data_IF_296869110499
#
_entry.id   IF_296869110499
#
_cell.length_a   1.000
_cell.length_b   1.000
_cell.length_c   1.000
_cell.angle_alpha   90.00
_cell.angle_beta   90.00
_cell.angle_gamma   90.00
#
_symmetry.space_group_name_H-M   'P 1'
#
loop_
_entity.id
_entity.type
_entity.pdbx_description
1 polymer ?
#
# COMPACT_ATOMS: atom_id res chain seq x y z
N UNK A 1 78.12 4.78 -62.87
CA UNK A 1 78.03 5.15 -62.01
C UNK A 1 76.41 5.80 -61.99
N UNK A 2 75.76 5.37 -61.74
CA UNK A 2 74.87 6.33 -61.67
C UNK A 2 74.20 6.64 -60.37
N UNK A 3 73.79 7.81 -59.85
CA UNK A 3 73.77 8.32 -58.77
C UNK A 3 72.45 8.54 -57.70
N UNK A 4 72.91 7.55 -56.25
CA UNK A 4 72.15 6.73 -55.42
C UNK A 4 70.77 8.10 -55.33
N UNK A 5 71.44 9.72 -55.39
CA UNK A 5 70.17 10.49 -54.76
C UNK A 5 68.89 10.24 -55.77
N UNK A 6 69.63 9.99 -57.08
CA UNK A 6 68.03 9.90 -58.40
C UNK A 6 67.47 8.69 -57.91
N UNK A 7 67.93 7.46 -57.36
CA UNK A 7 67.06 6.37 -57.25
C UNK A 7 66.45 6.43 -55.87
N UNK A 8 66.94 6.94 -54.79
CA UNK A 8 66.17 7.46 -53.89
C UNK A 8 65.18 7.82 -53.94
N UNK A 9 65.00 9.14 -54.77
CA UNK A 9 63.73 9.99 -55.37
C UNK A 9 62.80 9.25 -55.71
N UNK A 10 63.48 8.11 -56.92
CA UNK A 10 62.25 7.19 -58.01
C UNK A 10 61.99 5.95 -57.05
N UNK A 11 62.26 5.88 -55.34
CA UNK A 11 62.20 4.51 -55.15
C UNK A 11 60.44 4.61 -54.59
N UNK A 12 60.01 5.93 -53.83
CA UNK A 12 58.39 5.75 -53.63
C UNK A 12 57.81 5.27 -55.10
N UNK A 13 58.02 6.38 -55.81
CA UNK A 13 57.33 5.38 -57.26
C UNK A 13 57.22 4.45 -57.16
N UNK A 14 58.55 3.44 -57.44
CA UNK A 14 58.59 2.17 -57.62
C UNK A 14 58.40 1.38 -57.13
N UNK A 15 58.22 1.79 -55.16
CA UNK A 15 57.32 0.64 -54.70
C UNK A 15 55.74 0.86 -54.92
N UNK A 16 54.98 2.00 -55.34
CA UNK A 16 53.96 1.84 -55.34
C UNK A 16 53.20 1.63 -57.12
N UNK A 17 54.15 1.17 -57.43
CA UNK A 17 54.02 0.67 -58.95
C UNK A 17 53.61 1.74 -60.07
N UNK A 18 53.94 2.87 -59.73
CA UNK A 18 53.65 4.28 -60.61
C UNK A 18 54.84 4.79 -61.85
N UNK A 19 55.86 3.95 -61.49
CA UNK A 19 56.91 4.42 -62.26
C UNK A 19 57.04 4.13 -64.05
N UNK A 20 57.47 4.64 -64.44
CA UNK A 20 57.55 4.26 -66.22
C UNK A 20 58.13 3.11 -65.96
N UNK A 21 57.89 2.54 -67.66
CA UNK A 21 58.92 1.01 -67.40
C UNK A 21 60.55 1.23 -67.41
N UNK A 22 60.90 2.40 -68.25
CA UNK A 22 62.26 3.20 -68.38
C UNK A 22 62.61 3.22 -66.71
N UNK A 23 61.84 4.27 -66.06
CA UNK A 23 62.47 4.55 -64.85
C UNK A 23 62.64 3.57 -63.82
N UNK A 24 61.63 2.43 -64.20
CA UNK A 24 61.30 1.26 -63.38
C UNK A 24 62.83 0.33 -63.35
N UNK A 25 62.95 -0.01 -65.07
CA UNK A 25 64.54 -0.85 -65.11
C UNK A 25 65.68 0.04 -64.45
N UNK A 26 66.15 1.03 -64.42
CA UNK A 26 66.71 2.13 -63.85
C UNK A 26 66.89 1.16 -62.58
N UNK A 27 65.47 1.71 -61.83
CA UNK A 27 66.15 1.57 -59.95
C UNK A 27 65.97 -0.23 -59.96
N UNK A 28 65.74 -0.77 -60.54
CA UNK A 28 66.15 -2.16 -60.73
C UNK A 28 67.55 -2.53 -61.20
N UNK A 29 67.73 -2.18 -62.20
CA UNK A 29 69.22 -2.24 -62.23
C UNK A 29 70.73 -1.86 -60.97
N UNK A 30 70.01 -0.80 -60.93
CA UNK A 30 71.30 0.03 -59.63
C UNK A 30 70.66 -0.56 -58.14
N UNK A 31 69.45 -1.23 -58.26
CA UNK A 31 69.07 -1.87 -56.75
C UNK A 31 69.87 -3.08 -56.45
N UNK A 32 70.04 -3.70 -57.78
CA UNK A 32 71.01 -5.39 -57.95
C UNK A 32 72.40 -4.96 -57.28
N UNK A 33 73.21 -3.71 -57.39
CA UNK A 33 74.50 -3.53 -57.58
C UNK A 33 74.74 -1.94 -56.29
N UNK A 34 73.70 -1.76 -55.68
CA UNK A 34 73.80 -1.21 -54.45
C UNK A 34 72.77 -1.73 -53.01
N UNK A 35 73.67 -2.37 -52.05
CA UNK A 35 72.78 -2.49 -50.87
C UNK A 35 71.82 -1.45 -50.36
N UNK A 36 71.91 -0.43 -50.31
CA UNK A 36 71.32 0.98 -49.56
C UNK A 36 69.80 1.07 -49.88
N UNK A 37 70.01 1.32 -51.35
CA UNK A 37 69.00 1.74 -52.53
C UNK A 37 67.60 0.30 -51.93
N UNK A 38 68.42 -0.95 -51.97
CA UNK A 38 67.64 -2.36 -51.74
C UNK A 38 66.75 -2.12 -50.45
N UNK A 39 67.52 -1.87 -49.59
CA UNK A 39 67.43 -1.90 -48.14
C UNK A 39 66.07 -1.09 -48.18
N UNK A 40 66.10 -0.14 -48.68
CA UNK A 40 65.07 1.34 -48.33
C UNK A 40 63.98 0.89 -49.32
N UNK A 41 64.15 0.16 -50.31
CA UNK A 41 62.91 -0.36 -51.47
C UNK A 41 62.16 -1.12 -50.51
N UNK A 42 62.94 -2.02 -49.54
CA UNK A 42 62.40 -3.41 -49.28
C UNK A 42 61.40 -2.86 -48.17
N UNK A 43 61.81 -1.69 -47.30
CA UNK A 43 61.43 -0.73 -46.06
C UNK A 43 60.24 -0.46 -46.10
N UNK A 44 59.86 0.57 -47.89
CA UNK A 44 59.25 0.85 -48.78
C UNK A 44 57.74 -0.23 -48.97
N UNK A 45 58.09 -1.62 -49.06
CA UNK A 45 57.39 -2.51 -49.64
C UNK A 45 56.69 -3.41 -48.53
N UNK A 46 57.21 -3.26 -47.33
CA UNK A 46 57.19 -3.80 -46.32
C UNK A 46 55.51 -3.58 -45.85
N UNK A 47 54.72 -4.67 -45.71
CA UNK A 47 52.83 -4.34 -45.49
C UNK A 47 53.23 -3.47 -44.28
N UNK A 48 52.41 -2.50 -43.99
CA UNK A 48 51.93 -1.73 -42.85
C UNK A 48 50.64 -2.86 -42.06
N UNK A 49 50.75 -4.03 -41.69
CA UNK A 49 50.17 -4.79 -40.51
C UNK A 49 49.51 -3.81 -39.38
N UNK A 50 48.87 -2.88 -39.11
CA UNK A 50 48.49 -2.37 -38.39
C UNK A 50 46.80 -2.99 -38.28
N UNK A 51 46.43 -3.95 -37.43
CA UNK A 51 45.58 -4.69 -37.02
C UNK A 51 44.40 -3.52 -36.67
N UNK A 52 43.27 -3.24 -37.53
CA UNK A 52 42.05 -2.53 -37.17
C UNK A 52 41.51 -3.63 -35.89
N UNK A 53 41.22 -2.66 -34.86
CA UNK A 53 40.24 -3.06 -33.65
C UNK A 53 39.24 -3.96 -34.13
N UNK A 54 39.37 -5.04 -33.45
CA UNK A 54 38.00 -5.71 -33.84
C UNK A 54 36.68 -4.69 -33.17
N UNK A 55 35.92 -4.19 -34.18
CA UNK A 55 34.57 -3.44 -33.63
C UNK A 55 33.59 -4.09 -33.99
N UNK A 56 32.81 -4.22 -32.65
CA UNK A 56 31.71 -5.89 -32.64
C UNK A 56 30.68 -4.65 -33.64
N UNK A 57 30.17 -5.47 -34.29
CA UNK A 57 29.45 -5.50 -35.77
C UNK A 57 28.27 -4.42 -34.83
N UNK A 58 28.08 -3.48 -35.65
CA UNK A 58 26.72 -2.46 -35.32
C UNK A 58 25.51 -3.17 -35.07
N UNK A 59 25.17 -4.15 -35.40
CA UNK A 59 24.03 -5.02 -34.73
C UNK A 59 24.36 -5.38 -33.01
N UNK A 60 25.39 -5.91 -32.54
CA UNK A 60 25.42 -6.30 -31.38
C UNK A 60 25.83 -5.30 -30.51
N UNK A 61 26.09 -4.28 -30.93
CA UNK A 61 26.44 -3.07 -30.08
C UNK A 61 25.06 -2.58 -29.95
N UNK A 62 24.16 -2.33 -30.79
CA UNK A 62 22.84 -2.16 -30.64
C UNK A 62 22.05 -2.89 -30.27
N UNK A 63 22.22 -3.78 -30.17
CA UNK A 63 21.40 -5.24 -29.06
C UNK A 63 21.94 -4.71 -27.54
N UNK A 64 22.91 -4.67 -27.37
CA UNK A 64 23.42 -4.62 -26.20
C UNK A 64 23.18 -3.17 -25.66
N UNK A 65 23.18 -2.13 -26.20
CA UNK A 65 22.09 -1.07 -25.79
C UNK A 65 20.47 -0.88 -25.60
N UNK A 66 20.00 -1.45 -26.94
CA UNK A 66 18.65 -2.30 -26.44
C UNK A 66 18.21 -2.63 -25.22
N UNK A 67 18.79 -3.96 -25.05
CA UNK A 67 18.57 -4.95 -23.66
C UNK A 67 19.03 -3.73 -22.55
N UNK A 68 20.10 -3.05 -22.23
CA UNK A 68 20.76 -2.12 -21.51
C UNK A 68 19.38 -0.92 -21.34
N UNK A 69 18.81 -0.63 -22.28
CA UNK A 69 17.54 0.55 -22.08
C UNK A 69 16.35 -0.39 -21.54
N UNK A 70 15.86 -1.74 -22.22
CA UNK A 70 15.11 -2.73 -21.96
C UNK A 70 14.93 -2.79 -20.29
N UNK A 71 16.18 -3.27 -19.66
CA UNK A 71 16.98 -3.78 -18.02
C UNK A 71 16.24 -2.18 -17.86
N UNK A 72 16.86 -0.85 -18.31
CA UNK A 72 16.90 0.04 -16.70
C UNK A 72 15.40 0.35 -16.81
N UNK A 73 14.91 0.82 -18.01
CA UNK A 73 13.03 0.67 -18.25
C UNK A 73 11.99 -0.07 -17.84
N UNK A 74 12.82 -1.53 -17.51
CA UNK A 74 12.24 -2.70 -17.10
C UNK A 74 11.94 -2.20 -15.40
N UNK A 75 13.41 -2.05 -14.44
CA UNK A 75 13.85 -2.08 -13.59
C UNK A 75 12.83 -0.39 -12.94
N UNK A 76 12.83 0.72 -13.77
CA UNK A 76 12.15 1.86 -13.39
C UNK A 76 10.87 1.24 -13.30
N UNK A 77 10.07 1.08 -13.97
CA UNK A 77 9.04 0.37 -14.33
C UNK A 77 8.41 -0.25 -12.85
N UNK A 78 9.44 -1.29 -12.52
CA UNK A 78 9.42 -2.21 -11.42
C UNK A 78 9.49 -1.45 -9.93
N UNK A 79 10.28 -0.23 -10.26
CA UNK A 79 10.37 0.56 -8.99
C UNK A 79 9.34 1.64 -8.97
N UNK A 80 8.65 1.35 -9.95
CA UNK A 80 7.26 2.52 -9.65
C UNK A 80 6.34 2.06 -9.18
N UNK A 81 6.32 0.51 -9.73
CA UNK A 81 4.99 -0.08 -9.37
C UNK A 81 4.97 -0.77 -7.83
N UNK A 82 6.59 -1.02 -7.19
CA UNK A 82 6.35 -1.33 -5.97
C UNK A 82 6.66 0.19 -4.86
N UNK A 83 6.86 1.46 -5.66
CA UNK A 83 6.21 2.38 -4.84
C UNK A 83 5.31 2.97 -4.96
N UNK A 84 3.89 2.77 -6.03
CA UNK A 84 3.05 3.02 -5.81
C UNK A 84 1.82 1.60 -5.06
N UNK A 85 2.61 0.43 -4.70
CA UNK A 85 2.16 -0.18 -3.80
C UNK A 85 2.18 0.05 -2.38
N UNK A 86 3.46 0.14 -2.08
CA UNK A 86 4.02 0.95 -0.98
C UNK A 86 2.70 1.90 -0.24
N UNK A 87 2.93 2.50 -1.03
CA UNK A 87 1.90 4.15 -1.20
C UNK A 87 0.64 3.58 -0.54
N UNK A 88 0.28 3.03 -1.54
CA UNK A 88 -1.42 2.72 -1.48
C UNK A 88 -1.59 1.84 -0.16
N UNK A 89 -0.25 1.01 0.31
CA UNK A 89 -0.16 0.29 1.48
C UNK A 89 -0.42 1.15 2.87
N UNK A 90 0.35 2.17 2.62
CA UNK A 90 0.62 3.14 3.72
C UNK A 90 -0.41 4.08 3.90
N UNK A 91 -1.66 4.00 3.01
CA UNK A 91 -2.87 4.65 2.53
C UNK A 91 -3.76 3.94 3.11
N UNK A 92 -3.62 2.70 3.11
CA UNK A 92 -4.62 1.73 3.92
C UNK A 92 -4.11 1.68 5.83
N UNK A 93 -2.96 1.52 5.88
CA UNK A 93 -2.70 1.71 6.88
C UNK A 93 -3.03 2.44 7.81
N UNK A 94 -3.03 3.32 7.47
CA UNK A 94 -3.40 5.56 7.67
C UNK A 94 -4.59 5.46 7.99
N UNK A 95 -5.35 4.71 7.40
CA UNK A 95 -6.71 4.69 7.71
C UNK A 95 -7.72 3.86 8.13
N UNK A 96 -6.81 2.70 9.11
CA UNK A 96 -6.87 2.05 10.14
C UNK A 96 -7.68 0.98 9.00
N UNK A 97 -8.05 0.44 8.12
CA UNK A 97 -8.32 -0.32 6.76
C UNK A 97 -8.45 -1.81 7.84
N UNK A 98 -7.30 -1.95 7.78
CA UNK A 98 -7.14 -3.70 8.78
C UNK A 98 -7.47 -3.82 10.11
N UNK A 99 -7.88 -2.64 10.34
CA UNK A 99 -8.20 -2.92 12.18
C UNK A 99 -9.83 -2.73 11.51
N UNK A 100 -10.42 -2.68 10.67
CA UNK A 100 -11.73 -2.45 11.04
C UNK A 100 -12.54 -3.99 11.09
N UNK A 101 -13.54 -3.84 12.38
CA UNK A 101 -13.71 -4.86 13.27
C UNK A 101 -15.51 -5.07 12.27
N UNK A 102 -16.07 -4.31 12.68
CA UNK A 102 -17.24 -3.91 11.71
C UNK A 102 -17.76 -2.48 10.97
N UNK A 103 -18.73 -2.40 10.43
CA UNK A 103 -19.23 -1.81 9.49
C UNK A 103 -20.78 -1.69 9.20
N UNK A 104 -21.39 -0.72 9.40
CA UNK A 104 -23.12 -0.67 9.57
C UNK A 104 -23.45 0.98 8.93
N UNK A 105 -24.16 0.33 8.10
CA UNK A 105 -24.84 1.98 7.58
C UNK A 105 -26.50 1.79 7.83
N UNK A 106 -27.01 3.02 7.84
CA UNK A 106 -28.74 2.65 8.33
C UNK A 106 -28.87 2.85 6.87
N UNK A 107 -30.31 2.37 6.71
CA UNK A 107 -31.50 1.76 5.19
C UNK A 107 -31.07 2.66 4.60
N UNK A 108 -31.41 4.30 5.07
CA UNK A 108 -31.64 5.21 3.76
C UNK A 108 -29.60 5.61 3.42
N UNK A 109 -28.52 4.61 4.24
CA UNK A 109 -27.25 5.40 3.78
C UNK A 109 -26.97 6.63 4.67
N UNK A 110 -27.75 7.29 5.33
CA UNK A 110 -27.12 8.89 5.63
C UNK A 110 -26.40 8.76 6.85
N UNK A 111 -26.14 7.52 7.42
CA UNK A 111 -24.94 7.45 8.77
C UNK A 111 -24.34 5.91 8.32
N UNK A 112 -22.80 6.04 8.85
CA UNK A 112 -22.63 5.10 8.69
C UNK A 112 -21.73 4.85 10.14
N UNK A 113 -21.68 3.64 10.81
CA UNK A 113 -20.84 3.56 11.87
C UNK A 113 -19.61 2.36 11.69
N UNK A 114 -18.69 2.77 11.97
CA UNK A 114 -17.15 1.78 11.58
C UNK A 114 -16.86 1.70 13.00
N UNK A 115 -16.41 0.02 13.28
CA UNK A 115 -16.04 -0.16 14.47
C UNK A 115 -14.06 -0.82 13.94
N UNK A 116 -13.42 0.00 14.69
CA UNK A 116 -11.65 -0.17 14.47
C UNK A 116 -11.64 -0.82 15.96
N UNK A 117 -10.56 -2.00 15.79
CA UNK A 117 -9.82 -2.50 16.72
C UNK A 117 -8.61 -2.01 17.05
N UNK A 118 -8.70 -1.43 18.79
CA UNK A 118 -7.34 -0.16 19.46
C UNK A 118 -7.81 0.87 18.39
N UNK A 119 -7.25 1.71 19.19
CA UNK A 119 -6.82 3.57 18.54
C UNK A 119 -6.82 3.71 17.05
N UNK A 120 -7.28 4.24 16.63
CA UNK A 120 -7.11 4.54 14.98
C UNK A 120 -6.53 6.78 14.63
N UNK A 121 -6.85 6.99 16.24
CA UNK A 121 -6.71 8.25 16.25
C UNK A 121 -5.49 8.91 15.84
N UNK A 122 -4.55 7.60 15.63
CA UNK A 122 -3.21 8.37 15.62
C UNK A 122 -2.62 8.09 13.78
N UNK A 123 -1.29 8.25 13.81
CA UNK A 123 -1.02 7.66 12.32
C UNK A 123 -0.33 6.34 12.10
N UNK A 124 -0.54 5.56 12.75
CA UNK A 124 -0.73 4.07 13.39
C UNK A 124 -1.64 3.69 14.37
N UNK A 125 -2.21 2.73 14.38
CA UNK A 125 -3.29 1.96 15.09
C UNK A 125 -2.31 1.18 16.06
N UNK A 126 -2.94 1.94 17.62
CA UNK A 126 -2.57 1.59 18.66
C UNK A 126 -3.51 0.16 19.42
N UNK A 127 -2.76 -0.86 19.66
CA UNK A 127 -3.57 -1.87 20.32
C UNK A 127 -4.27 -1.33 22.06
N UNK A 128 -5.06 -2.15 22.61
CA UNK A 128 -5.83 -1.96 23.97
C UNK A 128 -7.25 -0.68 23.51
N UNK A 129 -8.41 -1.74 23.56
CA UNK A 129 -10.01 -1.07 22.98
C UNK A 129 -10.03 -0.73 21.82
N UNK A 130 -10.98 0.14 21.70
CA UNK A 130 -11.93 -0.14 19.84
C UNK A 130 -12.08 1.45 19.78
N UNK A 131 -12.02 1.98 18.66
CA UNK A 131 -12.25 3.17 18.23
C UNK A 131 -14.11 2.71 17.02
N UNK A 132 -14.64 3.61 17.45
CA UNK A 132 -15.99 4.37 17.07
C UNK A 132 -15.70 5.43 16.01
N UNK A 133 -15.92 5.20 14.80
CA UNK A 133 -16.05 6.33 13.95
C UNK A 133 -17.59 6.50 13.40
N UNK A 134 -18.46 7.58 13.45
CA UNK A 134 -19.55 7.27 12.44
C UNK A 134 -19.54 8.71 11.78
N UNK A 135 -19.88 8.57 10.29
CA UNK A 135 -19.91 9.48 9.52
C UNK A 135 -21.64 9.86 8.98
N UNK A 136 -21.32 10.85 8.89
CA UNK A 136 -22.95 11.57 7.94
C UNK A 136 -22.32 11.94 6.96
N UNK A 137 -23.44 10.93 5.82
CA UNK A 137 -23.54 11.75 4.34
C UNK A 137 -23.62 13.26 4.13
N UNK A 138 -24.30 13.38 4.66
CA UNK A 138 -23.84 15.19 4.81
C UNK A 138 -22.82 15.85 5.10
N UNK A 139 -22.04 16.38 3.94
CA UNK A 139 -20.77 17.29 4.75
C UNK A 139 -21.01 17.98 5.55
N UNK A 140 -22.08 18.53 5.62
CA UNK A 140 -21.80 20.15 6.67
C UNK A 140 -22.14 19.30 7.92
N UNK A 141 -22.66 18.21 8.56
CA UNK A 141 -22.41 17.09 9.85
C UNK A 141 -20.87 16.77 10.51
N UNK A 142 -20.35 16.57 9.33
CA UNK A 142 -18.73 15.64 9.90
C UNK A 142 -18.92 14.36 10.29
N UNK A 143 -18.05 13.92 11.27
CA UNK A 143 -17.97 12.65 11.64
C UNK A 143 -18.11 12.67 13.32
N UNK A 144 -17.90 12.01 13.87
CA UNK A 144 -17.95 11.56 15.24
C UNK A 144 -17.52 10.22 15.61
N UNK A 145 -16.09 10.78 16.65
CA UNK A 145 -14.70 9.50 16.51
C UNK A 145 -15.08 9.78 18.19
N UNK A 146 -14.61 8.30 18.80
CA UNK A 146 -14.81 7.74 20.11
C UNK A 146 -13.66 6.38 20.36
N UNK A 147 -13.30 6.56 20.86
CA UNK A 147 -11.74 5.98 21.33
C UNK A 147 -12.18 5.39 22.80
N UNK A 148 -12.20 3.78 22.80
CA UNK A 148 -12.84 2.95 24.23
C UNK A 148 -11.58 2.51 24.30
N UNK A 149 -10.96 2.99 25.35
CA UNK A 149 -9.47 2.03 26.03
C UNK A 149 -10.24 1.16 26.88
N UNK A 150 -9.43 -0.26 26.71
CA UNK A 150 -9.84 -1.19 27.70
C UNK A 150 -10.80 -2.05 27.34
N UNK A 151 -11.27 -1.93 26.66
CA UNK A 151 -13.00 -2.28 25.88
C UNK A 151 -12.42 -2.85 24.70
N UNK A 152 -13.09 -4.11 24.77
CA UNK A 152 -13.79 -4.74 23.44
C UNK A 152 -14.77 -4.42 23.14
N UNK A 153 -14.51 -4.39 21.25
CA UNK A 153 -16.31 -4.10 20.59
C UNK A 153 -16.95 -5.49 20.33
N UNK A 154 -18.37 -5.56 20.98
CA UNK A 154 -18.85 -6.35 20.46
C UNK A 154 -19.87 -6.50 19.42
N UNK A 155 -20.41 -5.61 19.75
CA UNK A 155 -21.54 -5.57 18.55
C UNK A 155 -22.13 -4.22 18.14
N UNK A 156 -22.97 -3.64 17.46
CA UNK A 156 -23.45 -2.72 17.01
C UNK A 156 -24.74 -2.68 15.86
N UNK A 157 -26.20 -2.02 16.08
CA UNK A 157 -27.07 -1.78 15.50
C UNK A 157 -27.77 -0.41 15.20
N UNK A 158 -28.18 0.00 14.45
CA UNK A 158 -28.74 1.05 14.03
C UNK A 158 -30.23 0.89 14.34
N UNK A 159 -31.03 2.17 14.55
CA UNK A 159 -32.28 1.85 15.07
C UNK A 159 -33.20 2.32 13.50
N UNK A 160 -33.95 1.68 13.46
CA UNK A 160 -35.15 1.98 12.17
C UNK A 160 -35.19 3.16 11.51
N UNK A 161 -34.83 4.32 12.29
CA UNK A 161 -35.07 5.84 11.91
C UNK A 161 -33.47 5.93 11.73
N UNK A 162 -32.60 5.43 12.17
CA UNK A 162 -31.04 5.60 11.51
C UNK A 162 -30.78 6.56 12.59
N UNK A 163 -31.72 7.39 13.73
CA UNK A 163 -31.17 8.02 14.63
C UNK A 163 -30.03 7.67 15.87
N UNK A 164 -30.77 6.50 16.08
CA UNK A 164 -29.72 6.06 17.38
C UNK A 164 -28.99 4.95 16.90
N UNK A 165 -27.91 4.66 17.75
CA UNK A 165 -26.40 3.44 17.36
C UNK A 165 -26.48 3.15 18.48
N UNK A 166 -26.82 1.45 18.90
CA UNK A 166 -26.79 0.69 20.02
C UNK A 166 -25.80 0.05 19.58
N UNK A 167 -24.80 0.10 20.49
CA UNK A 167 -23.05 -0.43 20.71
C UNK A 167 -23.12 -1.05 22.37
N UNK A 168 -22.91 -2.41 21.85
CA UNK A 168 -22.59 -3.22 22.70
C UNK A 168 -20.96 -3.74 22.62
N UNK A 169 -20.08 -3.63 23.88
CA UNK A 169 -18.60 -3.62 24.10
C UNK A 169 -19.07 -4.70 25.38
N UNK A 170 -17.52 -4.84 25.45
CA UNK A 170 -17.35 -6.10 27.23
C UNK A 170 -16.00 -4.92 27.54
N UNK A 171 -15.53 -4.60 29.00
CA UNK A 171 -14.89 -4.66 30.01
C UNK A 171 -13.95 -6.05 30.84
N UNK A 172 -13.36 -6.18 31.01
CA UNK A 172 -12.55 -6.97 31.80
C UNK A 172 -13.33 -7.78 33.15
N UNK A 173 -14.45 -7.15 33.39
CA UNK A 173 -15.59 -7.89 34.14
C UNK A 173 -17.15 -7.86 33.75
N UNK A 174 -17.63 -7.17 32.76
CA UNK A 174 -18.60 -7.26 32.39
C UNK A 174 -19.10 -7.20 30.92
N UNK A 175 -20.46 -7.43 30.33
CA UNK A 175 -20.65 -6.69 28.83
C UNK A 175 -21.44 -5.58 29.57
N UNK A 176 -21.48 -4.64 28.22
CA UNK A 176 -21.74 -2.59 28.50
C UNK A 176 -22.67 -2.73 27.11
N UNK A 177 -23.38 -2.23 27.69
CA UNK A 177 -24.32 -1.51 26.36
C UNK A 177 -24.55 -0.28 26.60
N UNK A 178 -24.39 0.64 25.59
CA UNK A 178 -24.39 2.02 25.41
C UNK A 178 -25.77 2.53 24.26
N UNK A 179 -26.10 3.59 24.13
CA UNK A 179 -26.72 4.34 22.71
C UNK A 179 -26.32 5.77 22.72
N UNK A 180 -26.04 5.65 21.62
CA UNK A 180 -25.80 6.80 20.97
C UNK A 180 -26.99 7.67 20.37
N UNK A 181 -27.41 8.61 20.18
CA UNK A 181 -28.21 10.40 19.71
C UNK A 181 -27.29 11.11 18.97
N UNK A 182 -26.80 10.54 18.20
CA UNK A 182 -26.28 12.00 16.95
C UNK A 182 -26.94 12.95 16.83
N UNK A 183 -28.58 13.06 16.48
CA UNK A 183 -28.90 14.27 16.63
C UNK A 183 -29.25 14.71 17.95
N UNK A 184 -29.57 14.30 18.62
CA UNK A 184 -29.86 14.68 20.04
C UNK A 184 -28.43 14.70 20.47
N UNK A 185 -27.26 14.68 20.44
CA UNK A 185 -25.77 14.68 20.82
C UNK A 185 -25.47 14.23 22.59
N UNK A 186 -26.27 13.36 22.35
CA UNK A 186 -26.08 12.59 23.62
C UNK A 186 -25.82 10.98 23.83
N UNK A 187 -24.96 10.49 24.42
CA UNK A 187 -24.78 9.17 24.57
C UNK A 187 -25.32 8.79 26.14
N UNK A 188 -26.17 7.71 26.32
CA UNK A 188 -26.72 7.11 27.10
C UNK A 188 -25.89 5.50 27.62
N UNK A 189 -25.34 5.32 28.58
CA UNK A 189 -24.91 4.08 28.95
C UNK A 189 -26.18 3.71 30.05
N UNK A 190 -26.39 2.36 29.38
CA UNK A 190 -27.47 1.67 29.56
C UNK A 190 -27.27 0.95 31.42
N UNK A 191 -26.04 0.53 31.23
CA UNK A 191 -25.61 -0.24 32.78
C UNK A 191 -25.76 0.95 33.99
N UNK A 192 -25.49 2.20 33.49
CA UNK A 192 -25.57 3.56 34.50
C UNK A 192 -26.82 3.85 34.81
N UNK A 193 -27.43 3.77 33.46
CA UNK A 193 -29.48 3.94 33.51
C UNK A 193 -30.01 3.47 35.06
N UNK A 194 -30.06 2.34 34.62
CA UNK A 194 -31.10 1.65 35.35
C UNK A 194 -31.11 1.11 36.64
N UNK A 195 -30.02 0.48 37.15
CA UNK A 195 -29.28 0.95 38.52
C UNK A 195 -30.39 -0.84 38.86
N UNK A 196 -31.07 -1.43 38.15
CA UNK A 196 -31.87 -2.43 38.80
C UNK A 196 -30.97 -3.44 39.68
N UNK A 197 -30.18 -3.59 39.90
CA UNK A 197 -29.18 -4.13 40.87
C UNK A 197 -27.59 -4.10 40.41
N UNK A 198 -26.41 -4.13 41.54
CA UNK A 198 -25.18 -4.15 41.42
C UNK A 198 -25.27 -5.30 40.47
N UNK A 199 -24.01 -5.06 39.47
CA UNK A 199 -23.44 -6.12 38.44
C UNK A 199 -24.42 -6.53 37.96
N UNK A 200 -25.75 -5.99 37.26
CA UNK A 200 -26.59 -6.41 36.49
C UNK A 200 -26.20 -6.41 35.17
N UNK A 201 -26.06 -6.97 34.06
CA UNK A 201 -25.88 -7.22 32.85
C UNK A 201 -26.85 -6.66 31.80
N UNK A 202 -26.85 -6.01 30.86
CA UNK A 202 -27.67 -5.72 30.01
C UNK A 202 -27.58 -6.23 28.11
N UNK A 203 -28.17 -6.50 27.53
CA UNK A 203 -27.90 -7.40 26.37
C UNK A 203 -29.13 -6.44 25.58
N UNK A 204 -28.53 -6.26 24.18
CA UNK A 204 -29.48 -5.76 23.22
C UNK A 204 -30.28 -7.08 22.13
N UNK A 205 -31.24 -7.01 22.44
CA UNK A 205 -32.03 -7.91 21.69
C UNK A 205 -32.25 -7.74 19.82
N UNK A 206 -32.88 -6.41 19.98
CA UNK A 206 -33.79 -6.08 18.59
C UNK A 206 -34.36 -4.53 19.05
N UNK A 207 -34.50 -3.89 18.22
CA UNK A 207 -35.44 -2.71 17.59
C UNK A 207 -36.59 -2.83 17.71
N UNK A 208 -37.58 -1.76 17.09
CA UNK A 208 -39.24 -2.07 17.16
C UNK A 208 -39.08 -0.50 16.37
N UNK A 209 -40.13 -0.63 15.67
CA UNK A 209 -40.93 0.46 14.68
C UNK A 209 -40.13 1.55 15.26
N UNK A 210 -40.69 1.88 16.15
CA UNK A 210 -40.69 3.72 16.89
C UNK A 210 -39.55 3.46 17.89
N UNK A 211 -37.82 2.83 17.14
CA UNK A 211 -37.07 2.70 18.07
C UNK A 211 -36.87 2.66 19.27
N UNK A 212 -37.79 1.98 20.33
CA UNK A 212 -37.33 1.15 20.84
C UNK A 212 -36.82 -0.39 21.31
N UNK A 213 -35.89 0.11 22.25
CA UNK A 213 -35.13 -0.89 22.29
C UNK A 213 -35.38 -2.06 23.18
N UNK A 214 -35.31 -3.44 22.84
CA UNK A 214 -35.51 -4.72 23.91
C UNK A 214 -34.33 -4.83 24.16
N UNK A 215 -34.23 -4.63 25.37
CA UNK A 215 -33.19 -5.17 26.44
C UNK A 215 -33.25 -6.36 27.39
N UNK A 216 -32.58 -7.41 27.10
CA UNK A 216 -32.25 -8.85 28.18
C UNK A 216 -31.75 -7.82 29.21
N UNK A 217 -32.23 -8.40 30.53
CA UNK A 217 -31.35 -8.04 31.82
C UNK A 217 -30.91 -9.36 32.47
N UNK A 218 -30.05 -10.01 33.34
CA UNK A 218 -29.36 -10.62 33.87
C UNK A 218 -28.93 -10.32 35.29
N UNK A 219 -28.99 -10.96 36.38
CA UNK A 219 -28.03 -9.95 37.56
C UNK A 219 -28.67 -11.76 38.54
N UNK A 220 -27.49 -11.58 39.07
CA UNK A 220 -27.94 -12.18 40.79
C UNK A 220 -28.04 -11.72 41.90
N UNK A 221 -29.19 -11.88 42.65
CA UNK A 221 -29.69 -11.20 43.78
C UNK A 221 -28.86 -11.43 45.07
N UNK A 222 -29.00 -10.96 46.46
CA UNK A 222 -28.03 -11.11 47.47
C UNK A 222 -27.65 -12.88 48.06
N UNK A 223 -28.93 -13.12 47.68
CA UNK A 223 -28.87 -15.02 48.24
C UNK A 223 -28.86 -16.09 47.19
N UNK A 224 -28.28 -15.13 45.81
CA UNK A 224 -27.17 -15.44 44.49
C UNK A 224 -28.83 -16.45 43.36
N UNK A 225 -29.66 -16.08 43.50
CA UNK A 225 -30.72 -16.43 42.67
C UNK A 225 -30.26 -15.29 41.61
N UNK A 226 -30.52 -16.12 40.26
CA UNK A 226 -30.40 -15.55 39.07
C UNK A 226 -31.96 -14.94 38.43
N UNK A 227 -31.84 -13.69 38.41
CA UNK A 227 -32.80 -12.59 37.72
C UNK A 227 -32.55 -12.74 36.15
N UNK A 228 -33.69 -13.00 35.24
CA UNK A 228 -33.54 -12.38 34.05
C UNK A 228 -34.74 -12.08 33.34
N UNK A 229 -34.90 -11.42 32.43
CA UNK A 229 -35.93 -10.58 31.91
C UNK A 229 -35.71 -9.68 30.89
N UNK A 230 -36.57 -9.32 30.05
CA UNK A 230 -36.59 -8.55 28.93
C UNK A 230 -37.28 -6.85 29.71
N UNK A 231 -37.52 -5.85 28.96
CA UNK A 231 -37.83 -4.90 29.41
C UNK A 231 -37.67 -3.95 27.52
N UNK A 232 -38.86 -3.10 27.31
CA UNK A 232 -38.40 -1.88 26.68
C UNK A 232 -38.21 -0.69 27.00
N UNK A 233 -37.13 0.01 26.20
CA UNK A 233 -36.15 1.04 26.31
C UNK A 233 -36.94 2.21 25.36
N UNK A 234 -37.07 3.31 25.78
CA UNK A 234 -37.51 4.57 24.68
C UNK A 234 -36.76 5.29 24.94
N UNK A 235 -35.40 5.31 23.55
CA UNK A 235 -34.33 6.27 23.39
C UNK A 235 -34.54 7.96 23.46
N UNK A 236 -36.52 8.24 22.99
CA UNK A 236 -36.80 9.35 22.87
C UNK A 236 -37.24 9.85 24.39
N UNK A 237 -38.33 9.22 24.89
CA UNK A 237 -39.05 9.41 26.49
C UNK A 237 -37.90 8.99 27.80
N UNK A 238 -36.82 8.50 27.28
CA UNK A 238 -35.93 7.94 28.28
C UNK A 238 -36.50 7.32 29.37
N UNK A 239 -37.85 6.24 28.84
CA UNK A 239 -38.53 5.19 29.88
C UNK A 239 -38.49 4.11 29.64
N UNK A 240 -38.61 3.17 30.59
CA UNK A 240 -38.73 1.92 30.51
C UNK A 240 -40.67 1.36 30.26
N UNK A 241 -40.67 0.09 30.02
CA UNK A 241 -41.79 -0.38 29.75
C UNK A 241 -41.76 -1.84 29.56
N UNK A 242 -43.49 -2.58 29.53
CA UNK A 242 -43.25 -4.01 29.31
C UNK A 242 -42.30 -5.00 30.37
N UNK A 243 -41.84 -4.64 31.28
CA UNK A 243 -41.14 -5.46 32.41
C UNK A 243 -41.73 -7.12 32.26
N UNK A 244 -40.89 -7.88 31.70
CA UNK A 244 -41.19 -9.29 32.05
C UNK A 244 -39.80 -10.14 32.24
N UNK A 245 -40.25 -10.34 33.39
CA UNK A 245 -39.62 -11.73 34.34
C UNK A 245 -39.27 -12.86 33.61
N UNK A 246 -38.27 -13.46 33.43
CA UNK A 246 -38.56 -15.17 32.97
C UNK A 246 -38.17 -15.89 34.31
N UNK A 247 -39.49 -16.77 33.96
CA UNK A 247 -39.20 -17.81 35.09
C UNK A 247 -37.80 -18.54 35.50
N UNK A 248 -37.00 -18.65 36.57
CA UNK A 248 -36.05 -19.36 36.87
C UNK A 248 -35.86 -20.29 36.45
N UNK A 249 -34.75 -20.85 35.59
CA UNK A 249 -34.88 -22.43 35.27
C UNK A 249 -34.82 -23.54 35.90
N UNK A 250 -35.28 -24.18 36.03
CA UNK A 250 -36.11 -25.17 36.75
C UNK A 250 -37.18 -25.07 37.66
N UNK A 251 -38.13 -24.15 37.36
CA UNK A 251 -39.46 -24.32 38.03
C UNK A 251 -40.63 -24.69 36.51
#
# INVERSE_FOLDING_TARGET
MTNCNIIRDLLPLCADGLASKESAALVEAHVKQCPACRAELARMRAPLEQPAPEVPSYREALCREKRRITKRTASFSAAALLLGVLLSLLVLLSKGYFHIVDRKSTADGSMTATAYAGDVTGLFPQAGGFTLKTVCAERSRGYYLTTYSGTEFDGMWWSPSGRYLAVSMRDAERARLMVNDYIGNHTTHIDLLFGIAEGAEYTFVQWREDDAMLIRYAYADAGGKEHTGYFWYSCESWSTSGLVELPAAGE
#
